data_IF_068354599089
#
_entry.id   IF_068354599089
#
_cell.length_a   1.000
_cell.length_b   1.000
_cell.length_c   1.000
_cell.angle_alpha   90.00
_cell.angle_beta   90.00
_cell.angle_gamma   90.00
#
_symmetry.space_group_name_H-M   'P 1'
#
loop_
_entity.id
_entity.type
_entity.pdbx_description
1 polymer ?
#
# COMPACT_ATOMS: atom_id res chain seq x y z
N UNK A 1 32.15 -37.03 -39.40
CA UNK A 1 31.25 -36.85 -38.00
C UNK A 1 33.04 -37.11 -37.20
N UNK A 2 33.02 -36.09 -36.31
CA UNK A 2 34.12 -35.97 -35.73
C UNK A 2 33.74 -35.27 -34.10
N UNK A 3 34.06 -36.39 -32.91
CA UNK A 3 32.99 -36.68 -31.46
C UNK A 3 33.62 -35.39 -31.16
N UNK A 4 32.81 -34.68 -30.17
CA UNK A 4 33.32 -33.78 -29.07
C UNK A 4 34.62 -33.85 -28.08
N UNK A 5 35.09 -32.89 -28.18
CA UNK A 5 35.73 -32.80 -26.97
C UNK A 5 35.01 -32.67 -26.00
N UNK A 6 35.05 -33.43 -24.49
CA UNK A 6 35.01 -33.35 -23.54
C UNK A 6 36.12 -32.14 -22.68
N UNK A 7 35.51 -31.25 -21.92
CA UNK A 7 36.31 -30.33 -21.40
C UNK A 7 36.14 -30.55 -20.10
N UNK A 8 37.11 -31.50 -19.36
CA UNK A 8 37.40 -31.31 -18.10
C UNK A 8 37.74 -30.03 -17.54
N UNK A 9 36.68 -29.13 -16.95
CA UNK A 9 37.66 -28.34 -15.94
C UNK A 9 37.26 -28.93 -14.75
N UNK A 10 38.84 -28.57 -14.48
CA UNK A 10 39.17 -29.03 -12.70
C UNK A 10 38.75 -28.16 -12.14
N UNK A 11 38.09 -28.53 -10.73
CA UNK A 11 37.46 -27.34 -9.89
C UNK A 11 38.69 -27.39 -9.18
N UNK A 12 39.55 -26.47 -9.21
CA UNK A 12 40.25 -25.74 -8.44
C UNK A 12 40.12 -24.72 -8.13
N UNK A 13 39.07 -23.73 -7.79
CA UNK A 13 38.57 -23.00 -7.02
C UNK A 13 39.70 -22.63 -5.36
N UNK A 14 40.56 -23.30 -5.63
CA UNK A 14 41.75 -23.41 -3.31
C UNK A 14 42.04 -21.85 -3.34
N UNK A 15 41.88 -21.16 -3.80
CA UNK A 15 42.45 -19.99 -3.72
C UNK A 15 41.70 -18.17 -3.22
N UNK A 16 40.64 -18.27 -3.06
CA UNK A 16 39.60 -17.24 -2.85
C UNK A 16 39.54 -17.36 -1.34
N UNK A 17 40.43 -16.79 -0.76
CA UNK A 17 40.27 -16.13 0.58
C UNK A 17 38.60 -15.33 0.54
N UNK A 18 37.65 -15.74 0.57
CA UNK A 18 36.45 -14.56 1.24
C UNK A 18 36.63 -13.93 2.07
N UNK A 19 36.84 -12.77 2.32
CA UNK A 19 36.49 -11.37 3.55
C UNK A 19 35.64 -11.44 4.00
N UNK A 20 35.10 -11.81 5.07
CA UNK A 20 34.16 -13.02 5.86
C UNK A 20 34.28 -11.04 6.45
N UNK A 21 32.68 -10.16 6.00
CA UNK A 21 32.58 -9.13 6.12
C UNK A 21 31.64 -9.46 8.10
N UNK A 22 32.21 -8.66 8.93
CA UNK A 22 31.95 -8.64 10.42
C UNK A 22 30.30 -7.83 10.64
N UNK A 23 29.68 -8.27 9.77
CA UNK A 23 28.25 -7.60 9.93
C UNK A 23 27.75 -7.15 11.80
N UNK A 24 28.50 -7.50 12.58
CA UNK A 24 28.20 -7.03 13.85
C UNK A 24 29.09 -5.52 13.94
N UNK A 25 30.11 -5.43 13.12
CA UNK A 25 30.90 -3.61 13.12
C UNK A 25 29.72 -2.48 12.89
N UNK A 26 28.91 -3.04 12.04
CA UNK A 26 27.93 -2.08 11.32
C UNK A 26 27.29 -1.09 12.84
N UNK A 27 27.17 0.52 12.52
CA UNK A 27 26.48 0.55 13.28
C UNK A 27 25.07 0.40 13.38
N UNK A 28 24.26 0.32 14.38
CA UNK A 28 22.96 0.04 15.24
C UNK A 28 22.21 1.08 14.25
N UNK A 29 22.53 2.57 13.97
CA UNK A 29 21.80 3.23 13.24
C UNK A 29 21.48 3.28 12.38
N UNK A 30 22.60 2.70 11.59
CA UNK A 30 22.59 2.40 10.22
C UNK A 30 22.32 1.12 9.77
N UNK A 31 21.94 0.02 10.69
CA UNK A 31 21.14 -1.41 10.26
C UNK A 31 19.66 -0.70 10.60
N UNK A 32 19.78 -0.09 11.37
CA UNK A 32 18.16 0.51 11.80
C UNK A 32 17.66 1.51 9.94
N UNK A 33 18.41 2.38 9.48
CA UNK A 33 18.27 3.21 9.04
C UNK A 33 17.93 2.58 7.41
N UNK A 34 18.79 1.24 7.19
CA UNK A 34 18.53 0.57 6.14
C UNK A 34 17.66 -0.77 5.58
N UNK A 35 16.71 -0.57 7.13
CA UNK A 35 15.70 -1.33 7.37
C UNK A 35 14.67 -0.51 6.50
N UNK A 36 14.46 0.52 7.42
CA UNK A 36 13.58 1.53 7.13
C UNK A 36 13.75 2.13 5.83
N UNK A 37 14.93 2.10 5.20
CA UNK A 37 14.73 2.31 3.80
C UNK A 37 14.24 1.27 2.71
N UNK A 38 14.54 -0.12 3.13
CA UNK A 38 13.76 -1.20 2.36
C UNK A 38 12.46 -1.25 2.71
N UNK A 39 12.01 -1.36 3.72
CA UNK A 39 10.68 -1.06 4.54
C UNK A 39 10.14 0.30 3.96
N UNK A 40 10.46 1.08 3.04
CA UNK A 40 9.95 2.39 2.38
C UNK A 40 9.67 2.12 0.73
N UNK A 41 10.13 0.58 0.21
CA UNK A 41 10.44 0.63 -0.77
C UNK A 41 11.42 1.45 -1.78
N UNK A 42 11.96 2.60 -1.08
CA UNK A 42 13.31 3.12 -1.40
C UNK A 42 14.52 2.74 -2.27
N UNK A 43 14.57 1.32 -1.77
CA UNK A 43 15.57 0.62 -2.22
C UNK A 43 15.49 -1.03 -2.39
N UNK A 44 15.89 -1.50 -2.94
CA UNK A 44 15.74 -2.79 -2.90
C UNK A 44 16.82 -4.10 -2.36
N UNK A 45 16.36 -4.94 -2.03
CA UNK A 45 17.59 -6.11 -1.14
C UNK A 45 18.31 -5.45 -2.20
N UNK A 46 18.22 -6.01 -3.37
CA UNK A 46 19.63 -6.24 -4.32
C UNK A 46 20.36 -4.73 -4.31
N UNK A 47 19.76 -3.86 -4.59
CA UNK A 47 20.62 -2.41 -4.39
C UNK A 47 21.19 -2.20 -3.55
N UNK A 48 20.76 -2.91 -2.22
CA UNK A 48 21.18 -2.35 -0.92
C UNK A 48 22.95 -3.37 -1.02
N UNK A 49 22.79 -4.48 -1.84
CA UNK A 49 23.76 -5.14 -1.84
C UNK A 49 24.74 -4.91 -2.18
N UNK A 50 24.59 -4.31 -3.78
CA UNK A 50 25.57 -3.49 -4.53
C UNK A 50 25.73 -2.42 -3.93
N UNK A 51 25.18 -1.50 -3.47
CA UNK A 51 25.97 -0.10 -3.28
C UNK A 51 26.47 -0.37 -1.31
N UNK A 52 26.20 -1.27 -0.61
CA UNK A 52 26.98 -1.98 0.65
C UNK A 52 27.79 -2.43 0.39
N UNK A 53 28.21 -3.19 -0.90
CA UNK A 53 29.01 -4.60 -0.69
C UNK A 53 29.02 -5.79 0.17
N UNK A 54 27.47 -6.09 0.46
CA UNK A 54 27.26 -6.86 1.16
C UNK A 54 27.31 -8.28 0.54
N UNK A 55 27.71 -9.57 1.70
CA UNK A 55 28.27 -11.15 1.07
C UNK A 55 26.88 -11.14 0.07
N UNK A 56 27.16 -11.69 -0.70
CA UNK A 56 26.40 -11.97 -1.81
C UNK A 56 25.63 -13.45 -1.00
N UNK A 57 25.90 -14.19 -0.58
CA UNK A 57 25.58 -15.73 0.08
C UNK A 57 24.73 -15.01 1.43
N UNK A 58 25.10 -14.34 2.28
CA UNK A 58 24.18 -14.26 3.53
C UNK A 58 23.52 -12.47 4.07
N UNK A 59 23.53 -11.68 2.83
CA UNK A 59 23.22 -10.43 3.14
C UNK A 59 21.75 -11.09 3.19
N UNK A 60 20.75 -11.50 2.55
CA UNK A 60 19.33 -11.98 2.80
C UNK A 60 19.09 -12.25 4.79
N UNK A 61 19.84 -13.17 4.82
CA UNK A 61 19.57 -13.86 5.88
C UNK A 61 20.12 -12.28 7.29
N UNK A 62 20.93 -12.00 7.03
CA UNK A 62 21.44 -11.09 8.17
C UNK A 62 20.32 -9.83 7.88
N UNK A 63 19.89 -9.45 6.85
CA UNK A 63 18.68 -8.01 6.76
C UNK A 63 17.83 -9.03 7.25
N UNK A 64 17.03 -10.07 6.94
CA UNK A 64 15.90 -10.54 7.40
C UNK A 64 16.14 -10.32 9.20
N UNK A 65 17.33 -11.45 9.87
CA UNK A 65 17.28 -10.88 11.12
C UNK A 65 17.38 -9.32 11.78
N UNK A 66 18.44 -8.38 10.73
CA UNK A 66 17.66 -7.37 11.65
C UNK A 66 16.61 -6.42 11.20
N UNK A 67 15.64 -7.09 10.51
CA UNK A 67 14.23 -6.69 10.45
C UNK A 67 13.74 -7.03 11.35
N UNK A 68 13.90 -8.39 11.83
CA UNK A 68 13.03 -8.72 12.89
C UNK A 68 13.38 -8.35 14.20
N UNK A 69 14.81 -7.56 14.03
CA UNK A 69 15.13 -7.01 15.23
C UNK A 69 14.84 -5.58 15.38
N UNK A 70 14.47 -4.93 14.48
CA UNK A 70 14.49 -3.30 14.50
C UNK A 70 12.95 -2.85 13.40
N UNK A 71 12.16 -3.86 13.43
CA UNK A 71 11.01 -3.53 12.84
C UNK A 71 10.29 -3.94 14.15
N UNK A 72 10.24 -2.07 14.91
CA UNK A 72 9.57 -2.11 15.88
C UNK A 72 8.49 -1.64 15.12
N UNK A 73 7.23 -2.39 15.93
CA UNK A 73 5.86 -2.24 15.36
C UNK A 73 4.91 -1.02 14.73
N UNK A 74 5.59 0.43 15.02
CA UNK A 74 5.18 1.35 14.34
C UNK A 74 5.93 1.79 12.94
N UNK A 75 6.56 1.73 12.54
CA UNK A 75 6.87 1.89 11.02
C UNK A 75 5.48 1.83 9.91
N UNK A 76 4.52 2.57 10.40
CA UNK A 76 3.89 3.26 9.33
C UNK A 76 4.43 4.06 8.99
N UNK A 77 5.30 3.31 8.28
CA UNK A 77 6.09 4.54 6.70
C UNK A 77 4.89 4.89 5.90
N UNK A 78 4.37 6.07 5.83
CA UNK A 78 3.58 6.64 4.65
C UNK A 78 4.57 6.53 3.55
N UNK A 79 4.25 5.17 3.20
CA UNK A 79 4.51 4.76 1.90
C UNK A 79 3.86 5.61 0.81
N UNK A 80 5.34 6.31 0.08
CA UNK A 80 4.65 7.29 -0.75
C UNK A 80 3.81 6.66 -1.79
N UNK A 81 2.53 7.23 -1.75
CA UNK A 81 1.35 6.39 -2.98
C UNK A 81 1.82 6.06 -3.64
N UNK A 82 1.56 5.12 -4.70
CA UNK A 82 2.44 4.92 -6.03
C UNK A 82 1.51 5.51 -7.14
N UNK A 83 1.98 5.97 -8.12
CA UNK A 83 1.22 6.78 -9.08
C UNK A 83 -0.13 6.09 -9.69
N UNK A 84 -0.18 4.46 -9.55
CA UNK A 84 -1.19 3.54 -9.75
C UNK A 84 -2.54 3.99 -8.94
N UNK A 85 -1.61 4.27 -7.27
CA UNK A 85 -2.98 4.35 -6.23
C UNK A 85 -3.48 5.83 -6.00
N UNK A 86 -2.66 6.85 -6.28
CA UNK A 86 -3.08 8.30 -6.48
C UNK A 86 -4.22 8.64 -8.08
N UNK A 87 -3.71 7.75 -8.87
CA UNK A 87 -4.75 7.91 -9.70
C UNK A 87 -6.22 7.38 -9.59
N UNK A 88 -6.22 6.30 -9.13
CA UNK A 88 -6.93 5.51 -8.17
C UNK A 88 -8.05 6.36 -7.15
N UNK A 89 -7.28 7.01 -6.71
CA UNK A 89 -7.90 7.39 -5.78
C UNK A 89 -8.63 8.58 -6.65
N UNK A 90 -8.64 9.75 -7.33
CA UNK A 90 -8.53 10.60 -8.25
C UNK A 90 -9.94 10.38 -8.67
N UNK A 91 -10.01 8.92 -9.05
CA UNK A 91 -11.07 8.82 -9.94
C UNK A 91 -12.43 8.07 -8.45
N UNK A 92 -11.65 7.87 -7.55
CA UNK A 92 -12.55 7.97 -6.67
C UNK A 92 -13.55 8.73 -5.76
N UNK A 93 -12.19 10.20 -5.87
CA UNK A 93 -12.80 11.31 -5.24
C UNK A 93 -13.91 12.25 -6.53
N UNK A 94 -13.72 11.79 -7.75
CA UNK A 94 -14.96 11.80 -8.49
C UNK A 94 -16.07 11.36 -8.33
N UNK A 95 -16.12 9.90 -7.98
CA UNK A 95 -17.17 9.22 -7.70
C UNK A 95 -18.06 9.83 -6.61
N UNK A 96 -17.24 10.14 -5.77
CA UNK A 96 -17.40 10.92 -4.21
C UNK A 96 -18.46 11.70 -4.45
N UNK A 97 -17.73 12.97 -5.19
CA UNK A 97 -18.56 13.91 -5.86
C UNK A 97 -19.69 13.89 -6.81
N UNK A 98 -19.76 13.30 -7.21
CA UNK A 98 -21.04 12.38 -7.96
C UNK A 98 -22.60 12.26 -7.59
N UNK A 99 -21.83 10.79 -6.28
CA UNK A 99 -22.76 10.39 -5.37
C UNK A 99 -23.02 11.34 -4.57
N UNK A 100 -22.56 12.55 -4.10
CA UNK A 100 -22.94 13.41 -3.13
C UNK A 100 -24.43 14.24 -3.80
N UNK A 101 -23.66 14.74 -5.16
CA UNK A 101 -24.36 15.27 -5.87
C UNK A 101 -25.93 14.71 -6.19
N UNK A 102 -25.65 13.19 -6.27
CA UNK A 102 -27.63 12.78 -6.64
C UNK A 102 -27.54 12.51 -5.52
N UNK A 103 -27.23 12.35 -4.41
CA UNK A 103 -28.38 12.96 -2.93
C UNK A 103 -28.61 13.84 -2.50
N UNK A 104 -27.81 15.38 -2.62
CA UNK A 104 -28.54 16.29 -2.48
C UNK A 104 -29.71 16.33 -3.26
N UNK A 105 -29.35 16.10 -4.77
CA UNK A 105 -30.75 16.39 -5.64
C UNK A 105 -31.85 15.66 -5.12
N UNK A 106 -31.55 14.30 -4.92
CA UNK A 106 -32.66 13.09 -3.97
C UNK A 106 -33.65 13.88 -2.62
N UNK A 107 -32.41 14.09 -1.78
CA UNK A 107 -32.84 15.47 -0.96
C UNK A 107 -33.84 16.04 -1.26
N UNK A 108 -33.47 17.11 -2.04
CA UNK A 108 -34.13 18.33 -2.31
C UNK A 108 -35.70 17.94 -3.11
N UNK A 109 -35.67 17.03 -3.86
CA UNK A 109 -36.48 16.20 -4.65
C UNK A 109 -37.59 15.63 -3.51
N UNK A 110 -37.31 14.96 -2.48
CA UNK A 110 -38.34 15.01 -1.04
C UNK A 110 -38.47 15.65 -0.33
N UNK A 111 -37.70 17.25 -0.25
CA UNK A 111 -38.63 17.99 0.82
C UNK A 111 -39.38 18.97 -0.53
N UNK A 112 -39.07 19.41 -1.69
CA UNK A 112 -39.74 19.58 -2.64
C UNK A 112 -41.38 19.12 -2.63
N UNK A 113 -41.13 17.83 -2.72
CA UNK A 113 -43.16 16.63 -3.06
C UNK A 113 -43.29 16.75 -1.29
N UNK A 114 -42.74 16.92 -0.29
CA UNK A 114 -43.52 16.78 0.95
C UNK A 114 -44.36 18.66 0.95
N UNK A 115 -43.15 19.45 0.52
CA UNK A 115 -44.26 20.93 1.16
C UNK A 115 -45.18 21.03 -0.22
N UNK A 116 -45.00 20.38 -1.35
CA UNK A 116 -46.35 20.41 -2.20
C UNK A 116 -47.84 19.49 -1.42
N UNK A 117 -47.47 18.79 -0.86
CA UNK A 117 -48.40 17.94 -0.32
C UNK A 117 -49.11 18.67 0.64
N UNK A 118 -47.61 19.59 1.54
CA UNK A 118 -48.33 20.38 2.46
C UNK A 118 -49.36 22.05 2.01
N UNK A 119 -49.01 21.90 0.79
CA UNK A 119 -49.55 23.40 0.22
C UNK A 119 -50.94 22.93 0.04
N UNK A 120 -51.08 21.55 -0.44
CA UNK A 120 -52.09 20.84 -1.09
C UNK A 120 -52.61 20.17 0.21
N UNK A 121 -52.93 19.91 0.91
CA UNK A 121 -53.41 19.87 1.89
C UNK A 121 -53.62 21.13 2.55
N UNK A 122 -53.30 21.90 3.11
CA UNK A 122 -53.91 23.82 3.81
C UNK A 122 -54.23 23.97 2.89
N UNK A 123 -53.74 24.40 1.58
CA UNK A 123 -54.67 25.50 0.59
C UNK A 123 -55.96 24.92 -0.09
N UNK A 124 -56.11 23.83 -0.41
CA UNK A 124 -56.33 23.10 -1.36
C UNK A 124 -57.31 21.70 -0.51
N UNK A 125 -57.36 21.63 0.48
CA UNK A 125 -58.19 20.66 1.62
C UNK A 125 -57.95 18.91 0.79
N UNK A 126 -56.93 19.25 -0.21
CA UNK A 126 -57.02 17.90 -0.88
C UNK A 126 -56.05 16.63 0.18
N UNK A 127 -56.92 15.38 0.95
CA UNK A 127 -56.20 14.73 1.87
C UNK A 127 -55.20 13.67 0.86
N UNK A 128 -54.22 13.86 1.08
CA UNK A 128 -53.45 13.20 0.12
C UNK A 128 -52.52 11.99 1.06
N UNK A 129 -51.94 12.35 2.33
CA UNK A 129 -50.56 11.11 3.43
C UNK A 129 -52.13 10.79 3.90
N UNK A 130 -51.41 9.27 3.64
CA UNK A 130 -52.51 8.56 4.65
C UNK A 130 -52.52 8.70 5.98
N UNK A 131 -53.89 8.84 6.78
CA UNK A 131 -53.84 9.30 8.05
C UNK A 131 -53.13 7.80 9.04
N UNK A 132 -52.44 8.03 9.99
CA UNK A 132 -51.99 7.12 10.90
C UNK A 132 -53.53 5.82 11.27
N UNK A 133 -53.30 5.14 11.51
CA UNK A 133 -54.36 3.40 11.41
C UNK A 133 -54.49 3.91 13.32
N UNK A 134 -55.31 3.45 13.62
CA UNK A 134 -55.33 3.25 14.72
C UNK A 134 -54.56 2.56 15.62
N UNK A 135 -53.85 3.02 16.60
CA UNK A 135 -52.74 2.35 17.34
C UNK A 135 -53.57 1.23 17.49
N UNK A 136 -52.45 -0.02 17.86
CA UNK A 136 -53.16 -1.32 18.55
C UNK A 136 -52.46 -1.86 19.66
#
# INVERSE_FOLDING_TARGET
MEKGKECMLTDQMSGFKKESINYNSYEISFRRWLISEIDADRMSIQEARDRFKLSPSEYKRILKRWQERYSDQLHLSLQAMSSKERSDNSKLDQRIKELEKKLELAQLKNVALNTMIDIAEKDYKLSIRKKSGPKQ
#
